data_IF_503789493877
#
_entry.id   IF_503789493877
#
_cell.length_a   1.000
_cell.length_b   1.000
_cell.length_c   1.000
_cell.angle_alpha   90.00
_cell.angle_beta   90.00
_cell.angle_gamma   90.00
#
_symmetry.space_group_name_H-M   'P 1'
#
loop_
_entity.id
_entity.type
_entity.pdbx_description
1 polymer ?
#
# COMPACT_ATOMS: atom_id res chain seq x y z
N UNK A 1 -54.44 17.94 37.91
CA UNK A 1 -54.56 16.85 37.29
C UNK A 1 -53.32 16.09 36.72
N UNK A 2 -53.17 14.50 37.11
CA UNK A 2 -52.13 13.83 37.46
C UNK A 2 -52.02 13.46 36.13
N UNK A 3 -50.37 13.35 35.41
CA UNK A 3 -49.60 12.17 35.04
C UNK A 3 -50.09 11.75 33.55
N UNK A 4 -48.86 11.10 32.85
CA UNK A 4 -47.71 10.33 32.95
C UNK A 4 -46.95 10.53 31.58
N UNK A 5 -45.76 10.28 31.91
CA UNK A 5 -44.91 10.16 30.73
C UNK A 5 -44.37 8.68 30.47
N UNK A 6 -44.49 7.74 29.83
CA UNK A 6 -44.63 6.59 29.27
C UNK A 6 -42.69 6.36 28.77
N UNK A 7 -41.88 5.65 29.16
CA UNK A 7 -41.03 5.40 28.94
C UNK A 7 -40.61 3.67 28.62
N UNK A 8 -40.17 3.44 27.57
CA UNK A 8 -40.42 2.25 27.21
C UNK A 8 -38.90 1.40 27.16
N UNK A 9 -38.22 1.11 27.99
CA UNK A 9 -37.44 0.14 27.76
C UNK A 9 -37.73 -1.05 27.45
N UNK A 10 -36.86 -1.57 25.86
CA UNK A 10 -36.34 -3.17 25.34
C UNK A 10 -35.36 -3.01 25.38
N UNK A 11 -35.14 -3.91 26.77
CA UNK A 11 -33.69 -4.73 26.29
C UNK A 11 -34.14 -6.57 25.78
N UNK A 12 -33.75 -6.21 24.61
CA UNK A 12 -33.65 -7.77 24.02
C UNK A 12 -32.26 -8.24 23.98
N UNK A 13 -31.69 -8.86 24.91
CA UNK A 13 -30.34 -9.62 25.10
C UNK A 13 -30.55 -10.86 24.32
N UNK A 14 -29.84 -10.53 23.19
CA UNK A 14 -29.98 -12.26 22.78
C UNK A 14 -28.28 -13.29 22.39
N UNK A 15 -27.97 -14.13 23.59
CA UNK A 15 -26.57 -14.71 23.71
C UNK A 15 -27.15 -15.90 22.49
N UNK A 16 -26.57 -15.76 21.93
CA UNK A 16 -26.66 -17.09 20.57
C UNK A 16 -24.84 -18.13 21.33
N UNK A 17 -25.27 -18.91 22.15
CA UNK A 17 -23.82 -19.69 21.93
C UNK A 17 -23.59 -20.81 21.20
N UNK A 18 -22.65 -20.29 19.82
CA UNK A 18 -22.11 -20.93 19.25
C UNK A 18 -21.13 -22.21 19.75
N UNK A 19 -21.61 -23.23 20.30
CA UNK A 19 -20.21 -24.19 19.99
C UNK A 19 -19.91 -24.91 19.26
N UNK A 20 -18.71 -24.50 18.43
CA UNK A 20 -18.05 -24.81 17.38
C UNK A 20 -17.38 -26.42 18.02
N UNK A 21 -17.59 -27.63 17.40
CA UNK A 21 -16.28 -28.77 17.46
C UNK A 21 -15.09 -28.60 16.98
N UNK A 22 -13.82 -28.30 17.89
CA UNK A 22 -12.40 -28.25 17.34
C UNK A 22 -12.38 -29.55 16.93
N UNK A 23 -12.58 -30.00 15.45
CA UNK A 23 -11.71 -31.02 15.18
C UNK A 23 -10.06 -31.27 15.21
N UNK A 24 -9.25 -31.77 16.08
CA UNK A 24 -7.97 -31.70 15.87
C UNK A 24 -7.34 -32.69 14.66
N UNK A 25 -7.14 -32.34 13.47
CA UNK A 25 -6.23 -33.23 12.73
C UNK A 25 -4.90 -32.92 13.05
N UNK A 26 -3.55 -33.90 14.17
CA UNK A 26 -2.38 -34.18 13.81
C UNK A 26 -2.42 -35.38 12.57
N UNK A 27 -1.94 -34.96 11.30
CA UNK A 27 -2.16 -35.98 10.61
C UNK A 27 -0.06 -35.83 10.31
N UNK A 28 0.73 -36.99 11.14
CA UNK A 28 1.64 -36.73 10.96
C UNK A 28 2.30 -37.30 9.59
N UNK A 29 2.77 -36.45 8.56
CA UNK A 29 3.39 -37.47 7.29
C UNK A 29 4.94 -38.04 7.79
N UNK A 30 5.27 -39.35 7.80
CA UNK A 30 6.88 -39.50 7.74
C UNK A 30 7.23 -39.54 6.43
N UNK A 31 8.00 -38.82 6.05
CA UNK A 31 9.29 -39.10 4.43
C UNK A 31 9.09 -38.12 3.68
N UNK A 32 10.18 -37.41 3.76
CA UNK A 32 10.77 -36.95 2.58
C UNK A 32 12.63 -36.64 2.77
N UNK A 33 13.16 -37.65 2.77
CA UNK A 33 14.46 -37.74 2.87
C UNK A 33 15.13 -36.31 1.70
N UNK A 34 16.12 -35.65 2.61
CA UNK A 34 17.29 -35.53 1.46
C UNK A 34 17.00 -34.55 0.01
N UNK A 35 17.05 -33.16 0.08
CA UNK A 35 17.78 -32.21 -1.09
C UNK A 35 18.70 -31.27 -0.47
N UNK A 36 19.69 -31.62 -0.63
CA UNK A 36 20.96 -30.54 0.17
C UNK A 36 21.05 -29.45 -0.81
N UNK A 37 19.88 -28.42 -1.24
CA UNK A 37 20.40 -26.97 -1.61
C UNK A 37 21.54 -26.45 -0.84
N UNK A 38 23.05 -26.63 -1.80
CA UNK A 38 23.70 -25.80 -1.35
C UNK A 38 23.80 -24.41 -0.94
N UNK A 39 23.70 -23.93 0.66
CA UNK A 39 24.71 -22.84 0.21
C UNK A 39 24.21 -21.08 0.26
N UNK A 40 22.96 -20.62 0.31
CA UNK A 40 23.06 -19.37 0.18
C UNK A 40 23.26 -18.48 1.83
N UNK A 41 24.37 -18.11 1.25
CA UNK A 41 25.36 -17.46 2.12
C UNK A 41 24.64 -16.48 2.53
N UNK A 42 24.91 -16.13 4.01
CA UNK A 42 24.22 -15.01 5.09
C UNK A 42 24.61 -13.45 4.58
N UNK A 43 23.86 -12.77 3.42
CA UNK A 43 24.01 -11.66 3.46
C UNK A 43 22.76 -11.09 3.54
N UNK A 44 22.68 -10.61 5.07
CA UNK A 44 21.57 -9.54 5.17
C UNK A 44 22.35 -8.17 4.80
N UNK A 45 22.06 -8.08 3.92
CA UNK A 45 21.85 -6.93 3.42
C UNK A 45 20.90 -6.31 3.04
N UNK A 46 20.34 -5.30 3.91
CA UNK A 46 19.23 -4.82 4.16
C UNK A 46 18.76 -3.49 3.14
N UNK A 47 18.34 -4.82 2.43
CA UNK A 47 17.54 -3.88 1.28
C UNK A 47 16.48 -3.59 1.87
N UNK A 48 16.38 -1.95 2.21
CA UNK A 48 15.13 -1.11 1.82
C UNK A 48 14.85 -1.39 0.18
N UNK A 49 14.22 -2.06 -0.21
CA UNK A 49 13.45 -2.26 -1.73
C UNK A 49 12.59 -1.28 -1.47
N UNK A 50 12.87 -0.06 -1.70
CA UNK A 50 12.05 0.97 -1.95
C UNK A 50 10.56 0.61 -2.74
N UNK A 51 10.06 -0.60 -2.47
CA UNK A 51 9.43 -1.26 -3.59
C UNK A 51 8.16 0.07 -3.47
N UNK A 52 8.18 1.11 -5.00
CA UNK A 52 6.98 1.66 -5.41
C UNK A 52 5.94 1.05 -5.80
N UNK A 53 6.15 -0.10 -5.16
CA UNK A 53 4.33 -1.20 -4.66
C UNK A 53 3.34 0.25 -4.17
N UNK A 54 3.10 1.38 -5.21
CA UNK A 54 1.82 2.07 -4.40
C UNK A 54 1.92 2.98 -2.86
N UNK A 55 2.27 3.73 -3.06
CA UNK A 55 1.90 3.98 -1.87
C UNK A 55 0.94 4.40 -1.21
N UNK A 56 -0.60 4.44 -1.95
CA UNK A 56 -1.81 4.30 -1.50
C UNK A 56 -2.67 3.14 -1.97
N UNK A 57 -1.63 2.15 -2.24
CA UNK A 57 -3.33 1.08 -2.11
C UNK A 57 -2.80 0.44 -1.21
N UNK A 58 -4.03 0.55 -0.28
CA UNK A 58 -4.36 -0.20 1.07
C UNK A 58 -4.14 -1.57 0.33
N UNK A 59 -3.76 -2.30 1.16
CA UNK A 59 -3.71 -3.72 0.68
C UNK A 59 -4.98 -4.27 1.95
N UNK A 60 -5.78 -5.22 1.32
CA UNK A 60 -7.37 -6.17 1.97
C UNK A 60 -7.35 -5.68 3.44
N UNK A 61 -6.20 -6.28 3.96
CA UNK A 61 -5.73 -5.96 5.20
C UNK A 61 -5.69 -4.62 6.20
N UNK A 62 -5.23 -4.14 5.21
CA UNK A 62 -5.19 -2.48 5.98
C UNK A 62 -6.42 -1.39 5.96
N UNK A 63 -6.28 -1.79 5.03
CA UNK A 63 -8.59 -1.14 4.82
C UNK A 63 -9.28 -1.85 5.67
N UNK A 64 -9.34 -3.31 5.97
CA UNK A 64 -10.38 -3.98 6.91
C UNK A 64 -9.33 -3.37 8.21
N UNK A 65 -8.23 -3.18 8.49
CA UNK A 65 -8.25 -2.97 10.14
C UNK A 65 -8.27 -1.41 10.31
N UNK A 66 -8.26 -0.52 9.41
CA UNK A 66 -8.65 1.20 9.26
C UNK A 66 -10.30 0.87 9.56
N UNK A 67 -10.88 0.18 8.92
CA UNK A 67 -12.59 -0.07 8.66
C UNK A 67 -12.96 -0.26 10.32
N UNK A 68 -12.33 -1.28 10.68
CA UNK A 68 -12.64 -1.64 12.11
C UNK A 68 -12.53 -0.95 13.38
N UNK A 69 -11.45 0.38 12.92
CA UNK A 69 -10.65 0.78 13.91
C UNK A 69 -11.69 2.32 13.48
N UNK A 70 -12.17 2.56 12.88
CA UNK A 70 -13.46 3.47 12.86
C UNK A 70 -14.67 3.19 12.90
N UNK A 71 -14.97 2.35 13.20
CA UNK A 71 -16.23 1.38 13.71
C UNK A 71 -16.56 1.90 14.93
N UNK A 72 -15.38 1.24 15.43
CA UNK A 72 -14.73 1.39 17.02
C UNK A 72 -14.38 2.65 17.46
N UNK A 73 -13.87 3.60 16.82
CA UNK A 73 -13.74 4.63 17.41
C UNK A 73 -14.24 6.23 17.34
N UNK A 74 -14.22 6.41 15.70
CA UNK A 74 -14.96 7.54 15.31
C UNK A 74 -15.93 6.73 14.32
N UNK A 75 -17.40 6.31 15.07
CA UNK A 75 -18.32 5.82 14.38
C UNK A 75 -19.05 6.63 13.57
N UNK A 76 -19.19 7.86 13.94
CA UNK A 76 -19.41 8.85 12.91
C UNK A 76 -18.89 9.61 11.34
N UNK A 77 -18.01 9.03 11.35
CA UNK A 77 -16.81 8.66 10.33
C UNK A 77 -16.64 7.50 9.17
N UNK A 78 -17.49 6.50 9.67
CA UNK A 78 -17.57 5.12 9.05
C UNK A 78 -17.92 5.34 7.67
N UNK A 79 -18.88 5.96 7.02
CA UNK A 79 -19.22 5.95 6.14
C UNK A 79 -18.59 6.68 5.03
N UNK A 80 -18.06 7.76 5.86
CA UNK A 80 -16.59 8.21 5.02
C UNK A 80 -15.61 7.71 5.08
N UNK A 81 -15.14 6.74 5.28
CA UNK A 81 -13.69 6.04 5.24
C UNK A 81 -14.50 4.65 4.07
N UNK A 82 -15.61 4.45 3.96
CA UNK A 82 -16.60 3.44 2.95
C UNK A 82 -15.92 4.05 1.86
N UNK A 83 -16.61 5.13 1.66
CA UNK A 83 -16.37 6.17 0.06
C UNK A 83 -14.79 6.58 0.01
N UNK A 84 -14.45 6.93 0.83
CA UNK A 84 -12.82 7.35 0.67
C UNK A 84 -11.99 5.83 -0.19
N UNK A 85 -12.61 4.57 0.24
CA UNK A 85 -11.73 3.37 0.22
C UNK A 85 -12.80 3.38 -1.45
N UNK A 86 -13.75 3.16 -1.22
CA UNK A 86 -14.43 2.44 -3.05
C UNK A 86 -13.99 3.79 -4.13
N UNK A 87 -13.73 4.95 -3.88
CA UNK A 87 -13.17 5.82 -4.49
C UNK A 87 -11.74 5.56 -4.94
N UNK A 88 -11.27 5.09 -3.84
CA UNK A 88 -9.68 4.58 -3.95
C UNK A 88 -9.67 3.12 -5.28
N UNK A 89 -10.45 2.29 -4.82
CA UNK A 89 -10.80 1.32 -5.27
C UNK A 89 -10.43 1.43 -6.89
N UNK A 90 -11.71 2.23 -7.21
CA UNK A 90 -12.54 2.50 -8.60
C UNK A 90 -10.98 3.34 -9.33
N UNK A 91 -10.67 3.90 -8.81
CA UNK A 91 -9.45 4.95 -8.90
C UNK A 91 -7.97 3.74 -9.31
N UNK A 92 -7.76 2.98 -8.47
CA UNK A 92 -6.79 1.81 -9.11
C UNK A 92 -7.01 1.21 -10.28
N UNK A 93 -8.36 0.63 -10.27
CA UNK A 93 -8.98 -0.18 -11.33
C UNK A 93 -8.58 0.62 -12.58
N UNK A 94 -8.46 2.36 -12.80
CA UNK A 94 -8.62 2.69 -13.90
C UNK A 94 -7.81 3.42 -14.00
N UNK A 95 -6.23 2.76 -13.26
CA UNK A 95 -4.64 3.68 -13.83
C UNK A 95 -4.40 1.53 -14.00
N UNK A 96 -5.09 0.90 -13.63
CA UNK A 96 -4.31 -0.50 -13.78
C UNK A 96 -5.02 -1.01 -15.24
N UNK A 97 -6.45 -0.60 -15.80
CA UNK A 97 -6.46 -0.51 -17.23
C UNK A 97 -6.04 0.66 -18.06
N UNK A 98 -5.32 1.40 -17.72
CA UNK A 98 -4.30 2.62 -18.10
C UNK A 98 -3.23 1.82 -18.69
N UNK A 99 -2.43 1.48 -17.53
CA UNK A 99 -1.06 0.56 -17.36
C UNK A 99 -1.73 -0.28 -18.61
N UNK A 100 -2.58 -1.31 -18.68
CA UNK A 100 -2.46 -2.53 -19.90
C UNK A 100 -2.13 -1.86 -20.89
N UNK A 101 -3.58 -0.96 -21.42
CA UNK A 101 -2.98 0.14 -22.52
C UNK A 101 -1.37 0.17 -22.72
N UNK A 102 -1.01 1.01 -21.77
CA UNK A 102 0.13 1.27 -21.92
C UNK A 102 1.57 0.40 -22.37
N UNK A 103 1.46 -0.99 -21.69
CA UNK A 103 2.03 -2.17 -22.12
C UNK A 103 2.02 -2.33 -23.72
N UNK A 104 0.70 -2.32 -23.95
CA UNK A 104 0.18 -2.03 -25.72
C UNK A 104 1.00 -1.27 -26.69
N UNK A 105 1.80 -0.06 -26.31
CA UNK A 105 2.41 1.13 -26.99
C UNK A 105 3.75 0.48 -27.13
N UNK A 106 3.86 0.61 -28.72
CA UNK A 106 5.56 0.23 -28.96
C UNK A 106 6.47 0.97 -28.60
N UNK A 107 6.54 2.63 -28.26
CA UNK A 107 7.16 3.12 -27.96
C UNK A 107 7.46 3.40 -26.29
N UNK A 108 6.17 2.09 -25.44
CA UNK A 108 6.37 1.76 -24.25
C UNK A 108 7.18 0.56 -23.96
N UNK A 109 7.04 -0.19 -24.82
CA UNK A 109 7.57 -1.45 -25.32
C UNK A 109 9.52 -1.56 -25.61
N UNK A 110 9.63 -0.37 -26.50
CA UNK A 110 11.03 0.04 -27.12
C UNK A 110 11.55 0.67 -25.99
N UNK A 111 11.21 1.73 -25.16
CA UNK A 111 11.73 2.15 -23.46
C UNK A 111 11.95 1.06 -22.76
N UNK A 112 11.06 0.20 -22.74
CA UNK A 112 11.44 -1.11 -21.42
C UNK A 112 12.47 -1.88 -21.79
N UNK A 113 12.58 -2.04 -23.31
CA UNK A 113 14.01 -3.27 -23.77
C UNK A 113 15.13 -2.49 -23.69
N UNK A 114 14.92 -1.25 -24.38
CA UNK A 114 16.28 -0.24 -23.70
C UNK A 114 16.75 -0.49 -22.18
N UNK A 115 15.75 0.00 -21.35
CA UNK A 115 16.12 -0.42 -19.94
C UNK A 115 16.69 -1.78 -19.66
N UNK A 116 15.66 -2.40 -19.78
CA UNK A 116 16.26 -4.42 -19.74
C UNK A 116 17.63 -4.42 -20.47
N UNK A 117 18.15 -4.12 -21.54
CA UNK A 117 19.68 -4.08 -22.26
C UNK A 117 20.67 -3.17 -21.47
N UNK A 118 20.38 -1.72 -21.30
CA UNK A 118 20.81 -1.27 -20.33
C UNK A 118 21.66 -2.18 -18.58
N UNK A 119 20.43 -2.10 -18.29
CA UNK A 119 20.60 -2.62 -17.05
C UNK A 119 21.15 -4.20 -16.71
N UNK A 120 21.05 -5.13 -17.63
CA UNK A 120 21.87 -6.31 -17.89
C UNK A 120 23.25 -5.91 -18.02
N UNK A 121 23.68 -4.77 -19.30
CA UNK A 121 24.94 -5.23 -19.51
C UNK A 121 25.75 -4.36 -18.20
N UNK A 122 25.17 -3.33 -17.55
CA UNK A 122 25.78 -2.39 -16.13
C UNK A 122 25.81 -3.30 -15.18
N UNK A 123 24.89 -4.53 -15.32
CA UNK A 123 25.14 -5.78 -14.44
C UNK A 123 26.45 -6.74 -14.53
N UNK A 124 26.36 -6.79 -15.87
CA UNK A 124 27.65 -7.35 -16.59
C UNK A 124 29.48 -6.93 -15.82
N UNK A 125 29.08 -5.70 -16.36
CA UNK A 125 30.18 -5.23 -16.05
C UNK A 125 30.85 -4.83 -13.98
N UNK A 126 29.34 -4.52 -13.72
CA UNK A 126 29.89 -4.38 -11.82
C UNK A 126 30.15 -6.04 -11.82
N UNK A 127 29.86 -7.01 -12.22
CA UNK A 127 30.29 -8.74 -11.46
C UNK A 127 31.67 -8.68 -12.57
N UNK A 128 31.84 -8.29 -13.20
CA UNK A 128 33.42 -7.80 -13.83
C UNK A 128 34.01 -6.90 -13.12
N UNK A 129 34.19 -6.25 -12.07
CA UNK A 129 34.75 -5.31 -11.73
C UNK A 129 34.88 -4.34 -12.43
N UNK A 130 34.43 -3.89 -13.69
CA UNK A 130 35.00 -3.10 -14.59
C UNK A 130 34.06 -1.08 -14.12
N UNK A 131 33.14 -1.72 -13.34
CA UNK A 131 32.25 -0.76 -12.85
C UNK A 131 32.17 -0.88 -11.32
N UNK A 132 31.97 -0.23 -10.31
CA UNK A 132 31.42 -0.25 -9.39
C UNK A 132 29.55 -0.72 -9.02
N UNK A 133 29.07 -1.50 -8.24
CA UNK A 133 27.86 -1.07 -7.84
C UNK A 133 27.06 0.11 -7.82
N UNK A 134 28.12 1.38 -7.29
CA UNK A 134 27.21 2.65 -6.83
C UNK A 134 26.79 3.85 -8.47
N UNK A 135 28.18 3.29 -9.35
CA UNK A 135 28.35 4.08 -10.55
C UNK A 135 27.32 3.05 -11.58
N UNK A 136 27.20 1.93 -11.52
CA UNK A 136 25.15 1.10 -12.30
C UNK A 136 24.29 1.45 -11.87
N UNK A 137 24.09 2.10 -10.43
CA UNK A 137 22.83 2.86 -9.62
C UNK A 137 23.07 4.31 -10.08
N UNK A 138 23.90 5.15 -10.51
CA UNK A 138 23.75 6.27 -11.02
C UNK A 138 23.84 6.65 -12.46
N UNK A 139 24.34 5.38 -13.18
CA UNK A 139 23.83 5.49 -14.81
C UNK A 139 22.59 4.80 -14.84
N UNK A 140 22.07 3.70 -14.41
CA UNK A 140 20.20 3.62 -14.15
C UNK A 140 19.61 5.10 -14.02
N UNK A 141 19.47 5.71 -12.73
CA UNK A 141 19.31 6.76 -12.43
C UNK A 141 19.55 7.87 -13.51
N UNK A 142 20.49 8.01 -13.94
CA UNK A 142 20.79 9.16 -14.75
C UNK A 142 19.60 9.01 -16.63
N UNK A 143 19.95 7.60 -16.37
CA UNK A 143 18.97 7.06 -17.91
C UNK A 143 17.44 7.11 -17.35
N UNK A 144 17.01 6.90 -16.51
CA UNK A 144 15.59 7.09 -16.14
C UNK A 144 15.15 8.58 -15.82
N UNK A 145 16.13 9.15 -14.96
CA UNK A 145 15.66 11.36 -15.68
C UNK A 145 16.04 11.60 -16.92
N UNK A 146 16.40 11.16 -18.21
CA UNK A 146 16.59 11.22 -19.27
C UNK A 146 15.65 10.77 -20.25
N UNK A 147 15.01 10.06 -20.09
CA UNK A 147 13.95 8.68 -20.67
C UNK A 147 12.75 8.60 -19.97
N UNK A 148 12.29 9.02 -18.92
CA UNK A 148 10.92 8.74 -18.36
C UNK A 148 10.24 10.18 -18.64
N UNK A 149 8.46 9.99 -18.74
CA UNK A 149 8.06 11.19 -18.91
C UNK A 149 8.13 12.30 -18.22
N UNK A 150 8.00 13.34 -18.51
CA UNK A 150 7.89 14.51 -17.29
C UNK A 150 6.57 14.25 -16.67
N UNK A 151 5.30 14.30 -16.54
CA UNK A 151 4.55 13.45 -16.18
C UNK A 151 4.64 12.72 -15.13
N UNK A 152 5.60 11.67 -15.41
CA UNK A 152 5.93 10.52 -14.50
C UNK A 152 6.84 11.50 -13.28
N UNK A 153 7.87 12.63 -13.67
CA UNK A 153 8.54 12.82 -12.71
C UNK A 153 7.49 13.76 -11.40
N UNK A 154 6.96 14.74 -12.16
CA UNK A 154 6.27 15.03 -11.42
C UNK A 154 5.32 14.90 -10.67
N UNK A 155 4.86 13.76 -10.85
CA UNK A 155 3.96 12.82 -10.42
C UNK A 155 4.54 12.22 -8.77
N UNK A 156 6.08 11.41 -9.52
CA UNK A 156 6.91 11.28 -8.53
C UNK A 156 7.23 12.41 -6.90
N UNK A 157 7.62 13.76 -7.18
CA UNK A 157 7.89 14.85 -6.66
C UNK A 157 6.28 14.76 -5.60
N UNK A 158 4.80 15.03 -6.38
CA UNK A 158 4.00 15.52 -5.34
C UNK A 158 3.35 14.09 -4.77
N UNK A 159 3.48 13.05 -5.03
CA UNK A 159 3.80 11.79 -4.05
C UNK A 159 4.64 11.31 -2.97
N UNK A 160 6.02 11.86 -3.13
CA UNK A 160 6.91 11.96 -1.91
C UNK A 160 6.72 12.74 -1.16
N UNK A 161 6.46 14.28 -1.58
CA UNK A 161 5.36 15.56 -0.69
C UNK A 161 4.64 14.77 -0.34
N UNK A 162 3.23 13.98 -0.31
CA UNK A 162 2.46 13.43 0.63
C UNK A 162 2.83 12.77 1.65
N UNK A 163 3.46 11.95 0.85
CA UNK A 163 4.17 11.11 2.01
C UNK A 163 4.90 11.82 3.48
N UNK A 164 5.70 12.58 2.87
CA UNK A 164 6.77 13.59 3.88
C UNK A 164 5.29 14.04 4.51
N UNK A 165 4.60 14.51 4.47
CA UNK A 165 3.79 15.50 5.04
C UNK A 165 2.99 14.70 5.86
N UNK A 166 2.50 13.34 5.89
CA UNK A 166 1.87 12.37 6.25
C UNK A 166 2.55 11.24 7.17
N UNK A 167 4.10 11.72 7.29
CA UNK A 167 5.14 10.50 7.96
C UNK A 167 4.39 11.17 9.56
N UNK A 168 4.47 11.79 10.17
CA UNK A 168 4.37 11.79 11.06
C UNK A 168 3.04 11.51 12.10
N UNK A 169 1.91 11.11 10.94
CA UNK A 169 0.66 10.81 11.55
C UNK A 169 0.90 9.13 11.26
N UNK A 170 1.23 8.67 10.35
CA UNK A 170 1.66 7.21 10.81
C UNK A 170 2.88 6.71 12.37
N UNK A 171 3.65 7.70 12.31
CA UNK A 171 4.39 7.65 13.34
C UNK A 171 3.70 7.51 14.33
N UNK A 172 2.87 8.89 14.85
CA UNK A 172 1.48 8.68 15.87
C UNK A 172 0.26 8.19 16.21
N UNK A 173 0.17 7.17 14.86
CA UNK A 173 -0.89 6.41 14.53
C UNK A 173 -0.08 4.85 15.57
N UNK A 174 0.99 4.52 15.04
CA UNK A 174 1.61 3.41 15.25
C UNK A 174 2.24 3.41 16.82
N UNK A 175 2.55 4.65 17.41
CA UNK A 175 2.86 4.78 18.55
C UNK A 175 1.51 4.76 19.79
N UNK A 176 0.43 5.20 19.04
CA UNK A 176 -1.14 5.35 19.83
C UNK A 176 -1.23 3.40 19.75
N UNK A 177 -1.54 2.68 18.53
CA UNK A 177 -1.58 1.21 18.17
C UNK A 177 -0.81 0.55 19.36
N UNK A 178 0.51 1.10 19.20
CA UNK A 178 1.48 -0.02 20.50
C UNK A 178 1.19 -0.22 21.86
N UNK A 179 0.74 1.66 22.23
CA UNK A 179 0.37 2.23 23.84
C UNK A 179 -0.79 1.55 24.34
N UNK A 180 -1.98 0.90 22.96
CA UNK A 180 -3.26 0.39 23.15
C UNK A 180 -4.31 1.73 23.21
N UNK A 181 -3.85 3.09 23.27
CA UNK A 181 -4.44 4.44 23.70
C UNK A 181 -5.09 4.92 22.36
N UNK A 182 -6.62 4.45 23.28
CA UNK A 182 -7.82 4.40 22.24
C UNK A 182 -7.95 5.72 22.52
N UNK A 183 -7.29 7.21 22.86
CA UNK A 183 -7.36 8.10 23.01
C UNK A 183 -7.11 9.09 21.72
N UNK A 184 -5.59 8.38 21.61
CA UNK A 184 -5.06 8.98 20.93
C UNK A 184 -5.07 8.10 19.07
N UNK A 185 -5.73 6.72 19.22
CA UNK A 185 -6.11 6.28 17.93
C UNK A 185 -7.12 6.91 17.46
N UNK A 186 -8.05 7.37 18.24
CA UNK A 186 -9.37 8.36 17.94
C UNK A 186 -9.09 9.85 17.23
N UNK A 187 -8.09 10.24 17.61
CA UNK A 187 -7.47 11.36 17.45
C UNK A 187 -6.79 11.54 16.14
N UNK A 188 -6.03 10.26 15.97
CA UNK A 188 -5.02 10.29 14.70
C UNK A 188 -6.25 9.81 13.46
N UNK A 189 -7.21 9.17 13.78
CA UNK A 189 -7.92 8.53 12.48
C UNK A 189 -8.34 9.67 11.66
N UNK A 190 -9.07 10.58 11.74
CA UNK A 190 -9.47 11.60 11.36
C UNK A 190 -8.17 12.37 10.15
N UNK A 191 -6.93 12.74 10.82
CA UNK A 191 -5.98 12.24 9.58
C UNK A 191 -5.34 11.53 8.82
N UNK A 192 -5.85 10.38 8.72
CA UNK A 192 -5.35 9.37 8.26
C UNK A 192 -6.72 9.40 7.07
N UNK A 193 -7.73 9.78 7.58
CA UNK A 193 -9.22 9.44 6.23
C UNK A 193 -8.86 10.79 5.61
N UNK A 194 -8.35 11.98 6.08
CA UNK A 194 -7.28 13.43 4.99
C UNK A 194 -6.38 12.99 4.20
N UNK A 195 -5.50 12.01 4.82
CA UNK A 195 -4.52 11.76 3.38
C UNK A 195 -4.96 10.77 2.89
N UNK A 196 -5.69 9.71 3.03
CA UNK A 196 -6.39 9.02 2.36
C UNK A 196 -7.32 9.75 0.70
N UNK A 197 -7.98 10.95 0.99
CA UNK A 197 -8.74 11.42 0.42
C UNK A 197 -7.64 12.32 -0.34
N UNK A 198 -6.59 12.95 0.31
CA UNK A 198 -5.31 13.52 -0.55
C UNK A 198 -5.06 13.08 -1.58
N UNK A 199 -4.68 11.63 -1.51
CA UNK A 199 -4.10 10.30 -2.31
C UNK A 199 -5.13 10.28 -3.35
N UNK A 200 -6.40 9.88 -2.89
CA UNK A 200 -7.51 9.69 -3.90
C UNK A 200 -7.82 11.12 -4.57
N UNK A 201 -7.37 12.17 -4.08
CA UNK A 201 -7.24 13.27 -5.43
C UNK A 201 -6.38 13.46 -6.31
N UNK A 202 -4.97 13.19 -5.79
CA UNK A 202 -3.83 12.78 -6.30
C UNK A 202 -3.77 11.43 -8.20
N UNK A 203 -4.58 10.92 -7.96
CA UNK A 203 -4.66 9.54 -8.48
C UNK A 203 -5.71 9.82 -9.77
N UNK A 204 -6.94 11.02 -9.03
CA UNK A 204 -7.65 11.30 -10.22
C UNK A 204 -7.14 12.51 -10.93
N UNK A 205 -6.73 13.50 -10.35
CA UNK A 205 -5.46 14.42 -11.39
C UNK A 205 -4.70 13.50 -12.34
N UNK A 206 -4.03 12.28 -11.71
CA UNK A 206 -3.25 11.67 -12.34
C UNK A 206 -4.01 10.43 -14.19
N UNK A 207 -5.33 10.63 -13.56
CA UNK A 207 -5.84 9.91 -14.94
C UNK A 207 -6.35 11.39 -15.46
N UNK A 208 -6.90 12.40 -15.18
CA UNK A 208 -7.62 13.07 -15.70
C UNK A 208 -6.40 13.81 -16.85
N UNK A 209 -5.17 13.80 -16.35
CA UNK A 209 -4.35 14.35 -17.60
C UNK A 209 -4.20 13.53 -18.99
N UNK A 210 -3.91 14.32 -19.81
CA UNK A 210 -3.74 13.66 -21.39
C UNK A 210 -2.59 13.12 -21.75
N UNK A 211 -2.86 11.77 -22.43
CA UNK A 211 -1.74 11.11 -22.94
C UNK A 211 -0.34 12.42 -23.22
N UNK A 212 0.85 12.43 -21.97
CA UNK A 212 1.95 13.07 -22.92
C UNK A 212 2.47 12.50 -24.48
N UNK A 213 2.50 13.27 -25.88
CA UNK A 213 2.72 12.51 -26.83
C UNK A 213 4.10 12.24 -26.80
#
# INVERSE_FOLDING_TARGET
>A
MIRRKAKFLLTASLLVSLALPVAAYAETVPGMEGNQHTGHGQRAAVHHREHFRSSFHLGPHRQLYLQLLAEKYAPDSVESWKAAFAEQERLMQEIRTRREQMKKDPAYQKLREQYKQLSEDLHKKAESGAISREEMREQLHAWKEKNLPQDYKRMRKEWKAVREKYRPVHEQFDQAVAARDEAAIKAVLPKLLEELNEGNKQLAQTLGQPKSK
#
